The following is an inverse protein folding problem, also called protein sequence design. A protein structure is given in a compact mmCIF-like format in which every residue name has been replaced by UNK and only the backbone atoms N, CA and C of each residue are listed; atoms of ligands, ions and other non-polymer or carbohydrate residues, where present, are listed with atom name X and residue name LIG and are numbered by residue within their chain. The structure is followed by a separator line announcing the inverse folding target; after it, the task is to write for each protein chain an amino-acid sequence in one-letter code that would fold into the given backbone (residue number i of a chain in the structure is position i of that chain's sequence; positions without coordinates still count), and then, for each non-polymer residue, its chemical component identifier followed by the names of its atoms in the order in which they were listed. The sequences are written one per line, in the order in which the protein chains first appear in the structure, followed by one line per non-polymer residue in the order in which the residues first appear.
data_IF_997485395528
#
_entry.id   IF_997485395528
#
_cell.length_a   1.000
_cell.length_b   1.000
_cell.length_c   1.000
_cell.angle_alpha   90.00
_cell.angle_beta   90.00
_cell.angle_gamma   90.00
#
_symmetry.space_group_name_H-M   'P 1'
#
loop_
_entity.id
_entity.type
_entity.pdbx_description
1 polymer ?
#
# COMPACT_ATOMS: atom_id res chain seq x y z
N UNK A 1 -9.70 11.55 7.46
CA UNK A 1 -8.38 12.78 7.85
C UNK A 1 -7.49 12.29 6.48
N UNK A 2 -7.22 13.40 6.05
CA UNK A 2 -6.27 12.92 4.42
C UNK A 2 -5.25 12.62 4.44
N UNK A 3 -4.96 11.23 4.28
CA UNK A 3 -3.49 11.13 4.53
C UNK A 3 -2.81 10.74 3.15
N UNK A 4 -2.14 12.23 2.92
CA UNK A 4 -1.17 11.98 1.56
C UNK A 4 -0.21 10.97 1.58
N UNK A 5 0.05 10.76 0.56
CA UNK A 5 1.71 9.74 0.54
C UNK A 5 0.90 8.95 -0.53
N UNK A 6 2.10 7.68 -0.80
CA UNK A 6 2.03 6.54 -1.92
C UNK A 6 1.36 5.83 -1.67
N UNK A 7 0.44 4.92 -1.79
CA UNK A 7 0.07 3.40 -1.92
C UNK A 7 0.64 2.29 -2.82
N UNK A 8 1.13 1.28 -2.18
CA UNK A 8 1.93 0.50 -2.78
C UNK A 8 1.04 -0.87 -2.93
N UNK A 9 0.76 -1.55 -3.96
CA UNK A 9 0.41 -2.91 -3.80
C UNK A 9 0.71 -3.97 -4.75
N UNK A 10 0.38 -5.35 -4.44
CA UNK A 10 0.84 -6.14 -5.27
C UNK A 10 -0.40 -7.21 -5.27
N UNK A 11 -0.46 -7.74 -7.00
CA UNK A 11 -1.71 -8.28 -7.29
C UNK A 11 -1.48 -9.43 -7.98
N UNK A 12 -2.00 -10.80 -7.14
CA UNK A 12 -1.71 -11.89 -6.83
C UNK A 12 -3.19 -12.76 -8.09
N UNK A 13 -3.28 -12.66 -9.40
CA UNK A 13 -4.55 -13.78 -10.02
C UNK A 13 -4.96 -14.64 -9.43
N UNK A 14 -6.46 -14.49 -9.05
CA UNK A 14 -6.71 -15.43 -8.33
C UNK A 14 -6.63 -15.53 -6.88
N UNK A 15 -5.90 -14.97 -5.89
CA UNK A 15 -5.74 -14.36 -4.98
C UNK A 15 -6.07 -13.28 -4.47
N UNK A 16 -6.08 -12.00 -4.86
CA UNK A 16 -6.26 -11.01 -4.50
C UNK A 16 -4.85 -9.89 -4.12
N UNK A 17 -5.33 -8.29 -3.71
CA UNK A 17 -4.60 -7.89 -3.29
C UNK A 17 -3.74 -7.17 -1.88
N UNK A 18 -2.68 -7.60 -1.80
CA UNK A 18 -1.79 -7.14 -0.97
C UNK A 18 -1.38 -5.48 -1.11
N UNK A 19 -1.91 -4.50 -0.45
CA UNK A 19 -1.97 -2.91 -0.26
C UNK A 19 -1.21 -2.40 1.15
N UNK A 20 -0.33 -1.89 0.60
CA UNK A 20 0.56 -1.08 1.68
C UNK A 20 0.37 0.22 1.60
N UNK A 21 0.04 0.84 2.97
CA UNK A 21 -0.68 2.24 2.75
C UNK A 21 0.38 3.36 3.65
N UNK A 22 0.81 4.54 3.56
CA UNK A 22 1.25 5.26 4.64
C UNK A 22 0.84 5.56 5.60
N UNK A 23 1.35 5.21 6.85
CA UNK A 23 0.60 5.56 7.90
C UNK A 23 1.11 7.06 8.64
N UNK A 24 -0.16 8.06 8.59
CA UNK A 24 0.16 9.41 8.54
C UNK A 24 0.16 9.60 10.08
N UNK A 25 -0.10 8.62 11.28
CA UNK A 25 -0.26 8.68 12.45
C UNK A 25 1.77 8.30 12.99
N UNK A 26 2.55 7.57 12.14
CA UNK A 26 3.75 7.39 12.88
C UNK A 26 4.56 8.29 12.41
N UNK A 27 5.50 8.42 13.72
CA UNK A 27 6.57 9.15 13.61
C UNK A 27 7.55 8.27 13.13
N UNK A 28 8.13 8.14 11.98
CA UNK A 28 8.72 7.31 11.34
C UNK A 28 8.49 7.35 9.73
N UNK A 29 7.55 7.27 9.30
CA UNK A 29 7.14 6.26 7.85
C UNK A 29 6.58 5.69 7.80
N UNK A 30 6.46 4.83 8.52
CA UNK A 30 5.61 3.45 8.92
C UNK A 30 4.72 3.01 7.42
N UNK A 31 4.55 1.44 6.86
CA UNK A 31 3.40 1.60 6.17
C UNK A 31 2.72 0.14 7.22
N UNK A 32 1.23 0.22 7.07
CA UNK A 32 0.40 -0.95 6.86
C UNK A 32 0.16 -1.74 6.70
N UNK A 33 -0.42 -2.37 6.55
CA UNK A 33 -0.83 -3.72 5.41
C UNK A 33 -2.65 -3.93 5.25
N UNK A 34 -3.00 -3.94 4.35
CA UNK A 34 -4.58 -4.72 4.14
C UNK A 34 -4.45 -5.38 3.16
N UNK A 35 -5.26 -6.80 3.05
CA UNK A 35 -5.58 -7.38 2.01
C UNK A 35 -6.69 -7.15 1.50
N UNK A 36 -7.12 -7.29 0.00
CA UNK A 36 -8.40 -6.99 -0.32
C UNK A 36 -8.48 -8.16 -1.52
N UNK A 37 -9.84 -8.75 -1.11
CA UNK A 37 -10.30 -9.85 -2.81
C UNK A 37 -10.55 -9.16 -4.11
N UNK A 38 -10.32 -8.11 -4.37
CA UNK A 38 -10.49 -7.30 -5.44
C UNK A 38 -9.83 -5.91 -5.93
N UNK A 39 -10.08 -5.32 -7.45
CA UNK A 39 -9.71 -3.97 -7.07
C UNK A 39 -10.76 -3.46 -6.88
N UNK A 40 -12.23 -3.56 -7.31
CA UNK A 40 -13.35 -2.57 -6.71
C UNK A 40 -13.47 -2.90 -5.47
N UNK A 41 -13.36 -3.47 -4.07
CA UNK A 41 -12.75 -3.13 -2.83
C UNK A 41 -11.91 -2.34 -2.42
N UNK A 42 -10.43 -2.73 -3.34
CA UNK A 42 -9.53 -2.06 -3.07
C UNK A 42 -9.86 -0.48 -3.30
N UNK A 43 -10.15 -0.04 -4.78
CA UNK A 43 -10.38 1.23 -5.02
C UNK A 43 -11.48 1.89 -4.20
N UNK A 44 -12.20 1.62 -3.59
CA UNK A 44 -13.37 2.11 -2.77
C UNK A 44 -12.54 2.26 -1.66
N UNK A 45 -11.88 1.64 -1.22
CA UNK A 45 -11.57 1.65 -0.37
C UNK A 45 -10.19 3.15 -0.30
N UNK A 46 -9.68 2.83 -0.81
CA UNK A 46 -8.65 4.54 -1.43
C UNK A 46 -9.45 5.52 -1.71
N UNK A 47 -10.35 5.62 -2.56
CA UNK A 47 -11.60 6.82 -2.67
C UNK A 47 -12.06 7.38 -1.36
N UNK A 48 -12.53 6.24 -0.68
CA UNK A 48 -13.12 6.72 0.94
C UNK A 48 -12.25 7.53 2.06
N UNK A 49 -10.58 6.78 1.96
CA UNK A 49 -9.64 6.86 3.09
C UNK A 49 -8.93 7.87 2.70
N UNK A 50 -8.35 7.32 1.31
CA UNK A 50 -6.81 8.59 0.76
C UNK A 50 -7.87 9.78 -0.19
N UNK A 51 -7.02 10.64 -0.08
CA UNK A 51 -7.41 11.83 -0.58
C UNK A 51 -6.18 12.33 -2.03
N UNK A 52 -5.66 12.46 -3.27
CA UNK A 52 -4.61 12.68 -3.91
C UNK A 52 -3.73 11.72 -3.57
N UNK A 53 -4.10 10.28 -2.99
CA UNK A 53 -3.28 9.45 -3.45
C UNK A 53 -2.43 8.45 -4.58
N UNK A 54 -1.02 9.08 -4.95
CA UNK A 54 -0.29 7.99 -5.88
C UNK A 54 -0.92 6.33 -5.34
N UNK A 55 -1.11 5.18 -6.55
CA UNK A 55 -1.16 3.98 -6.08
C UNK A 55 -0.10 3.26 -7.68
N UNK A 56 0.78 2.53 -6.84
CA UNK A 56 1.97 1.98 -7.52
C UNK A 56 2.00 0.54 -7.33
N UNK A 57 1.87 -0.29 -8.99
CA UNK A 57 2.26 -2.04 -8.49
C UNK A 57 3.27 -1.85 -7.85
N UNK A 58 3.75 -2.61 -6.87
CA UNK A 58 4.87 -3.33 -6.66
C UNK A 58 5.27 -4.70 -7.51
N UNK A 59 6.40 -4.53 -8.15
CA UNK A 59 7.27 -5.17 -9.85
C UNK A 59 8.80 -5.15 -9.46
N UNK A 60 9.12 -6.45 -10.06
CA UNK A 60 10.58 -6.72 -10.00
C UNK A 60 11.51 -5.48 -9.99
N UNK A 61 11.25 -4.03 -10.69
CA UNK A 61 11.44 -2.95 -10.95
C UNK A 61 11.93 -2.28 -9.67
N UNK A 62 10.89 -1.86 -8.80
CA UNK A 62 10.80 -1.41 -7.80
C UNK A 62 10.58 -2.32 -6.44
N UNK A 63 10.89 -3.18 -6.21
CA UNK A 63 10.46 -4.40 -5.48
C UNK A 63 11.87 -4.62 -4.16
N UNK A 64 13.44 -4.15 -4.73
CA UNK A 64 14.35 -3.91 -4.11
C UNK A 64 14.70 -2.41 -3.36
N UNK A 65 14.10 -1.83 -3.90
CA UNK A 65 14.07 -0.60 -3.22
C UNK A 65 12.95 -0.14 -2.46
N UNK A 66 11.88 -0.70 -2.47
CA UNK A 66 10.51 -0.38 -1.54
C UNK A 66 10.78 -1.45 -0.44
N UNK A 67 11.77 -2.91 -0.59
CA UNK A 67 12.02 -3.27 0.49
C UNK A 67 13.26 -2.70 1.48
N UNK A 68 14.00 -1.41 0.43
CA UNK A 68 15.14 -1.39 1.64
C UNK A 68 14.42 0.31 2.40
N UNK A 69 13.42 0.63 1.97
CA UNK A 69 12.63 1.73 2.98
C UNK A 69 11.33 1.14 3.49
N UNK A 70 11.58 -0.31 4.09
CA UNK A 70 10.56 -0.63 4.66
C UNK A 70 8.85 -1.24 4.43
N UNK A 71 8.88 -0.44 3.39
CA UNK A 71 7.65 -0.72 2.77
C UNK A 71 6.82 -1.62 3.14
N UNK A 72 7.48 -3.14 3.10
CA UNK A 72 7.16 -4.45 3.55
C UNK A 72 7.88 -5.13 4.71
N UNK A 73 8.44 -4.54 5.14
CA UNK A 73 9.64 -5.10 6.53
C UNK A 73 9.02 -4.45 7.81
N UNK A 74 7.95 -4.74 8.36
CA UNK A 74 7.32 -4.84 9.59
C UNK A 74 7.68 -6.33 10.04
N UNK A 75 8.65 -6.85 9.82
CA UNK A 75 9.09 -8.10 10.78
C UNK A 75 9.88 -7.00 12.37
N UNK A 76 8.39 -6.96 12.95
CA UNK A 76 9.10 -7.12 14.62
C UNK A 76 9.70 -8.63 15.03
#
# INVERSE_FOLDING_TARGET
MVKNGTIYYDFEYGIGINAYFPDSASVGGFYWHEWFASFYQFNLYCELEYLDCEVIEINNDNYSELCAQGVFNGIV
#
